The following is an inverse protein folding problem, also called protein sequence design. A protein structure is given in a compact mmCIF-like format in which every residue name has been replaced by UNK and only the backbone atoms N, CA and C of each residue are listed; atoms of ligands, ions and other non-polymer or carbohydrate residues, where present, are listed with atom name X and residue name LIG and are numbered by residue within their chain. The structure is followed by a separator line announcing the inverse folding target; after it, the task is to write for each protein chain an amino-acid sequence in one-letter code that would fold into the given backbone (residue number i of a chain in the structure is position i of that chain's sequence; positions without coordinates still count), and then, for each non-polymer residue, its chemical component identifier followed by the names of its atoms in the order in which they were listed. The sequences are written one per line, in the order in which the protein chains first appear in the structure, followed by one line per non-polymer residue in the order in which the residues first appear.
data_IF_787927863789
#
_entry.id   IF_787927863789
#
_cell.length_a   1.000
_cell.length_b   1.000
_cell.length_c   1.000
_cell.angle_alpha   90.00
_cell.angle_beta   90.00
_cell.angle_gamma   90.00
#
_symmetry.space_group_name_H-M   'P 1'
#
loop_
_entity.id
_entity.type
_entity.pdbx_description
1 polymer ?
#
# COMPACT_ATOMS: atom_id res chain seq x y z
N UNK A 1 -40.69 43.45 12.55
CA UNK A 1 -40.10 41.80 11.79
C UNK A 1 -38.55 41.96 11.34
N UNK A 2 -37.87 40.86 12.48
CA UNK A 2 -36.42 41.08 12.35
C UNK A 2 -36.49 39.54 11.19
N UNK A 3 -35.75 39.87 9.94
CA UNK A 3 -35.42 38.59 9.51
C UNK A 3 -34.06 38.24 9.38
N UNK A 4 -34.09 37.30 9.82
CA UNK A 4 -32.50 36.05 10.18
C UNK A 4 -32.37 35.65 8.97
N UNK A 5 -31.50 35.77 8.10
CA UNK A 5 -30.84 34.85 7.14
C UNK A 5 -29.90 34.00 7.50
N UNK A 6 -30.36 32.81 7.65
CA UNK A 6 -29.28 31.87 7.37
C UNK A 6 -28.85 31.51 6.61
N UNK A 7 -27.16 32.00 6.19
CA UNK A 7 -26.35 31.22 5.49
C UNK A 7 -25.71 30.03 5.63
N UNK A 8 -26.55 28.99 5.09
CA UNK A 8 -25.81 27.63 5.22
C UNK A 8 -24.88 27.81 3.96
N UNK A 9 -23.97 27.90 4.85
CA UNK A 9 -22.55 27.06 4.12
C UNK A 9 -22.54 25.93 4.00
N UNK A 10 -22.07 25.64 2.36
CA UNK A 10 -22.17 24.50 2.01
C UNK A 10 -20.46 24.12 2.41
N UNK A 11 -20.55 23.34 3.49
CA UNK A 11 -19.47 22.29 3.55
C UNK A 11 -19.17 22.08 2.52
N UNK A 12 -17.95 22.47 1.86
CA UNK A 12 -17.05 21.63 0.99
C UNK A 12 -16.81 19.97 1.86
N UNK A 13 -16.51 19.08 1.72
CA UNK A 13 -16.69 17.78 1.96
C UNK A 13 -15.16 17.98 1.36
N UNK A 14 -13.78 18.28 2.55
CA UNK A 14 -12.66 18.27 2.05
C UNK A 14 -12.50 16.55 1.72
N UNK A 15 -12.86 16.12 0.43
CA UNK A 15 -12.32 14.90 0.19
C UNK A 15 -10.67 15.08 0.19
N UNK A 16 -9.97 14.89 1.32
CA UNK A 16 -8.86 14.76 1.50
C UNK A 16 -8.32 12.68 0.86
N UNK A 17 -8.92 12.42 0.23
CA UNK A 17 -8.57 11.39 -0.27
C UNK A 17 -7.83 11.54 -1.12
N UNK A 18 -5.93 10.93 -1.12
CA UNK A 18 -4.75 10.98 -2.48
C UNK A 18 -5.51 10.23 -3.24
N UNK A 19 -5.62 10.25 -4.43
CA UNK A 19 -6.17 9.93 -5.96
C UNK A 19 -4.70 8.71 -6.09
N UNK A 20 -4.54 7.63 -5.75
CA UNK A 20 -3.84 6.74 -5.54
C UNK A 20 -3.58 6.07 -7.20
N UNK A 21 -4.33 6.35 -7.99
CA UNK A 21 -4.36 6.13 -9.72
C UNK A 21 -3.46 7.34 -10.05
N UNK A 22 -2.56 6.58 -10.61
CA UNK A 22 -0.95 7.26 -11.64
C UNK A 22 -0.12 8.45 -10.56
N UNK A 23 -0.56 8.10 -9.20
CA UNK A 23 0.39 8.78 -8.38
C UNK A 23 2.00 7.94 -8.24
N UNK A 24 2.82 8.92 -7.96
CA UNK A 24 4.16 8.71 -8.39
C UNK A 24 4.52 8.18 -6.44
N UNK A 25 5.83 7.25 -6.80
CA UNK A 25 6.26 6.93 -5.41
C UNK A 25 6.76 8.02 -4.31
N UNK A 26 6.68 9.24 -5.57
CA UNK A 26 6.98 10.54 -4.55
C UNK A 26 5.97 11.50 -4.10
N UNK A 27 4.85 11.11 -4.65
CA UNK A 27 3.41 11.49 -4.65
C UNK A 27 2.55 10.84 -3.41
N UNK A 28 2.95 9.49 -3.47
CA UNK A 28 2.28 9.25 -1.70
C UNK A 28 3.32 9.91 -0.96
N UNK A 29 4.62 9.48 -0.82
CA UNK A 29 5.90 10.16 0.51
C UNK A 29 5.41 11.29 0.88
N UNK A 30 5.44 12.28 -0.39
CA UNK A 30 4.76 14.20 -0.13
C UNK A 30 3.76 14.01 1.26
N UNK A 31 2.47 12.81 0.23
CA UNK A 31 1.42 13.14 1.08
C UNK A 31 1.05 12.56 2.75
N UNK A 32 2.28 11.36 3.00
CA UNK A 32 2.67 10.93 3.92
C UNK A 32 3.32 11.79 4.99
N UNK A 33 3.95 12.72 4.73
CA UNK A 33 5.30 13.62 5.17
C UNK A 33 3.91 14.89 5.75
N UNK A 34 3.07 15.38 4.74
CA UNK A 34 2.13 16.15 4.63
C UNK A 34 1.03 16.10 5.76
N UNK A 35 0.81 14.67 6.21
CA UNK A 35 -0.20 14.19 6.76
C UNK A 35 -1.22 14.28 6.15
N UNK A 36 -1.50 13.98 4.71
CA UNK A 36 -2.64 14.08 4.19
C UNK A 36 -3.46 12.90 4.13
N UNK A 37 -2.36 11.56 4.65
CA UNK A 37 -2.73 10.01 4.29
C UNK A 37 -1.82 9.45 5.07
N UNK A 38 -2.32 8.39 5.70
CA UNK A 38 -1.46 7.45 6.04
C UNK A 38 -1.34 6.25 5.13
N UNK A 39 0.11 5.50 5.46
CA UNK A 39 0.27 4.24 4.86
C UNK A 39 -0.49 3.47 4.93
N UNK A 40 -0.98 3.19 5.90
CA UNK A 40 -1.82 1.76 6.05
C UNK A 40 -2.95 2.27 5.42
N UNK A 41 -3.77 3.63 5.07
CA UNK A 41 -4.77 4.22 4.13
C UNK A 41 -4.03 3.47 2.58
N UNK A 42 -3.00 4.14 1.83
CA UNK A 42 -2.68 3.92 1.13
C UNK A 42 -2.45 2.34 0.61
N UNK A 43 -1.83 1.26 1.46
CA UNK A 43 -2.13 0.10 1.20
C UNK A 43 -3.50 -0.61 1.48
N UNK A 44 -4.29 -0.05 1.97
CA UNK A 44 -5.93 -0.80 2.32
C UNK A 44 -6.64 0.19 0.98
N UNK A 45 -6.41 1.01 0.32
CA UNK A 45 -6.69 1.54 -1.06
C UNK A 45 -6.03 0.49 -2.13
N UNK A 46 -4.88 -0.06 -2.20
CA UNK A 46 -4.86 -0.27 -3.27
C UNK A 46 -5.10 -1.84 -3.33
N UNK A 47 -5.35 -2.47 -1.54
CA UNK A 47 -5.96 -3.60 -1.60
C UNK A 47 -7.40 -3.53 -2.15
N UNK A 48 -8.06 -2.64 -1.91
CA UNK A 48 -9.56 -2.87 -2.30
C UNK A 48 -9.66 -2.50 -3.92
N UNK A 49 -8.95 -1.84 -4.39
CA UNK A 49 -8.21 -1.93 -5.80
C UNK A 49 -8.24 -3.18 -6.22
N UNK A 50 -7.65 -4.04 -5.52
CA UNK A 50 -7.47 -5.52 -6.24
C UNK A 50 -8.95 -6.57 -5.62
N UNK A 51 -9.44 -6.22 -5.29
CA UNK A 51 -10.53 -6.30 -4.43
C UNK A 51 -11.86 -6.16 -5.57
N UNK A 52 -11.93 -4.80 -6.02
CA UNK A 52 -12.64 -4.29 -6.57
C UNK A 52 -12.07 -4.84 -8.30
N UNK A 53 -11.01 -5.20 -8.84
CA UNK A 53 -10.93 -5.31 -10.28
C UNK A 53 -10.58 -6.65 -10.73
N UNK A 54 -9.47 -7.23 -9.81
CA UNK A 54 -8.56 -8.05 -9.97
C UNK A 54 -9.35 -10.05 -10.48
N UNK A 55 -10.16 -9.84 -9.56
CA UNK A 55 -10.73 -11.19 -9.15
C UNK A 55 -12.47 -11.34 -9.78
N UNK A 56 -12.82 -10.36 -9.62
CA UNK A 56 -14.32 -9.60 -9.56
C UNK A 56 -14.47 -9.34 -11.14
N UNK A 57 -13.39 -8.84 -12.00
CA UNK A 57 -13.38 -8.66 -13.09
C UNK A 57 -12.75 -9.44 -14.37
N UNK A 58 -11.96 -10.87 -13.24
CA UNK A 58 -11.40 -11.40 -14.44
C UNK A 58 -9.94 -10.92 -14.93
N UNK A 59 -9.28 -10.04 -14.36
CA UNK A 59 -7.85 -9.83 -14.23
C UNK A 59 -6.94 -10.72 -14.19
N UNK A 60 -6.86 -11.12 -12.78
CA UNK A 60 -6.51 -12.25 -12.46
C UNK A 60 -4.91 -12.04 -12.49
N UNK A 61 -4.51 -10.85 -11.86
CA UNK A 61 -3.04 -10.47 -11.87
C UNK A 61 -1.90 -10.86 -10.56
N UNK A 62 -3.00 -11.11 -9.47
CA UNK A 62 -2.43 -11.03 -7.98
C UNK A 62 -2.74 -12.69 -7.33
N UNK A 63 -1.52 -13.23 -7.32
CA UNK A 63 -1.53 -14.64 -6.94
C UNK A 63 -1.87 -14.84 -5.20
N UNK A 64 -1.12 -13.93 -4.37
CA UNK A 64 -1.10 -13.94 -3.05
C UNK A 64 -1.21 -11.91 -2.81
N UNK A 65 -2.15 -11.97 -1.96
CA UNK A 65 -1.61 -10.43 -0.73
C UNK A 65 -0.85 -11.12 0.45
N UNK A 66 0.51 -10.32 0.55
CA UNK A 66 1.27 -10.31 1.79
C UNK A 66 0.17 -10.17 3.03
N UNK A 67 -0.06 -11.09 3.87
CA UNK A 67 -0.96 -11.15 5.53
C UNK A 67 -0.72 -10.39 6.37
N UNK A 68 0.98 -9.74 5.69
CA UNK A 68 1.66 -8.83 6.84
C UNK A 68 1.61 -7.03 6.29
N UNK A 69 1.00 -7.07 5.04
CA UNK A 69 1.19 -5.70 4.23
C UNK A 69 0.75 -4.36 4.98
N UNK A 70 -0.39 -4.95 5.98
CA UNK A 70 -1.10 -3.78 6.80
C UNK A 70 -0.12 -3.46 7.96
N UNK A 71 0.16 -4.54 8.63
CA UNK A 71 1.06 -4.27 9.79
C UNK A 71 2.62 -3.95 9.27
N UNK A 72 3.11 -3.77 8.02
CA UNK A 72 4.58 -3.30 7.98
C UNK A 72 3.58 -1.61 7.69
N UNK A 73 2.69 -1.55 6.96
CA UNK A 73 2.17 -0.51 7.20
C UNK A 73 2.14 0.60 8.13
N UNK A 74 1.58 -0.04 9.06
CA UNK A 74 1.46 0.60 10.61
C UNK A 74 2.93 0.84 10.97
N UNK A 75 3.70 -0.11 10.77
CA UNK A 75 4.62 0.59 11.76
C UNK A 75 5.83 1.42 11.22
N UNK A 76 5.79 2.39 9.50
CA UNK A 76 5.64 2.97 8.46
C UNK A 76 5.05 4.16 9.69
N UNK A 77 4.13 4.16 9.47
CA UNK A 77 3.05 5.57 10.50
C UNK A 77 3.51 5.86 11.39
N UNK A 78 3.51 4.58 12.60
CA UNK A 78 4.55 4.62 13.69
C UNK A 78 5.79 5.36 13.43
N UNK A 79 7.07 5.16 12.48
CA UNK A 79 7.84 5.71 12.63
C UNK A 79 7.76 7.32 11.98
N UNK A 80 7.25 7.38 11.20
CA UNK A 80 6.67 8.92 10.41
C UNK A 80 6.49 9.51 11.97
N UNK A 81 5.66 9.04 12.74
CA UNK A 81 4.94 9.97 14.08
C UNK A 81 6.35 10.30 14.78
N UNK A 82 7.77 9.40 15.17
CA UNK A 82 8.60 9.52 15.97
C UNK A 82 9.42 10.52 14.77
N UNK A 83 9.41 10.92 13.96
CA UNK A 83 10.91 11.93 13.54
C UNK A 83 11.65 11.01 12.59
N UNK A 84 11.57 9.38 12.93
CA UNK A 84 12.78 8.75 12.56
C UNK A 84 13.21 9.01 10.84
N UNK A 85 14.64 8.99 10.28
CA UNK A 85 14.98 8.86 8.96
C UNK A 85 14.36 8.03 8.49
N UNK A 86 13.44 7.95 7.22
CA UNK A 86 12.75 6.98 6.31
C UNK A 86 13.63 6.62 5.37
N UNK A 87 13.80 5.33 5.21
CA UNK A 87 14.92 5.05 4.15
C UNK A 87 14.29 5.35 2.60
N UNK A 88 14.72 4.54 1.30
CA UNK A 88 14.33 5.55 0.03
C UNK A 88 12.90 4.99 -0.39
N UNK A 89 12.78 3.83 -0.02
CA UNK A 89 11.42 3.13 -0.39
C UNK A 89 10.18 3.59 0.63
N UNK A 90 9.92 4.03 1.48
CA UNK A 90 9.73 3.84 2.60
C UNK A 90 7.94 4.15 2.04
N UNK A 91 7.19 3.30 2.53
CA UNK A 91 5.66 3.44 1.84
C UNK A 91 5.55 3.20 0.25
N UNK A 92 6.24 2.50 -0.26
CA UNK A 92 6.00 2.58 -1.89
C UNK A 92 5.34 1.00 -2.07
N UNK A 93 4.59 0.48 -2.14
CA UNK A 93 3.79 -0.67 -2.09
C UNK A 93 4.06 -1.21 -3.68
N UNK A 94 4.55 -2.50 -3.52
CA UNK A 94 5.52 -2.85 -4.43
C UNK A 94 4.77 -4.39 -5.07
N UNK A 95 4.34 -5.34 -6.16
CA UNK A 95 4.27 -6.37 -6.27
C UNK A 95 5.32 -7.10 -6.71
N UNK A 96 5.40 -8.51 -6.37
CA UNK A 96 6.70 -8.90 -6.69
C UNK A 96 6.08 -10.74 -7.41
N UNK A 97 6.45 -10.81 -8.66
CA UNK A 97 6.17 -11.98 -9.67
C UNK A 97 6.68 -13.20 -9.02
N UNK A 98 5.36 -14.42 -9.03
CA UNK A 98 5.47 -15.08 -7.92
C UNK A 98 6.75 -16.18 -8.45
N UNK A 99 7.61 -15.97 -9.33
CA UNK A 99 8.79 -16.39 -9.28
C UNK A 99 10.34 -15.49 -8.90
N UNK A 100 9.98 -14.90 -8.07
CA UNK A 100 11.30 -14.60 -7.04
C UNK A 100 10.78 -15.05 -5.36
N UNK A 101 11.36 -15.19 -4.69
CA UNK A 101 11.62 -15.89 -3.26
C UNK A 101 10.82 -14.49 -2.34
N UNK A 102 10.01 -14.82 -1.35
CA UNK A 102 10.33 -14.06 0.05
C UNK A 102 9.92 -15.52 1.04
N UNK A 103 10.75 -14.82 2.03
CA UNK A 103 10.80 -15.86 2.87
C UNK A 103 9.10 -15.63 4.11
N UNK A 104 8.42 -14.96 3.63
CA UNK A 104 7.17 -15.10 4.72
C UNK A 104 5.81 -15.68 3.83
N UNK A 105 6.12 -15.54 2.24
CA UNK A 105 4.86 -16.10 1.57
C UNK A 105 5.47 -17.40 0.70
N UNK A 106 4.62 -17.77 0.25
CA UNK A 106 4.70 -19.21 -0.66
C UNK A 106 5.30 -18.28 -2.13
N UNK A 107 6.45 -19.46 -2.48
CA UNK A 107 6.44 -18.96 -4.27
C UNK A 107 6.44 -19.93 -5.07
N UNK A 108 5.19 -20.14 -6.08
CA UNK A 108 4.78 -21.00 -6.31
C UNK A 108 5.60 -21.38 -8.28
N UNK A 109 6.18 -19.99 -8.31
CA UNK A 109 6.68 -20.47 -9.58
C UNK A 109 5.54 -20.60 -11.12
N UNK A 110 3.94 -20.41 -10.70
CA UNK A 110 2.92 -20.23 -11.25
C UNK A 110 2.60 -22.17 -11.23
N UNK A 111 3.58 -22.78 -10.43
CA UNK A 111 3.29 -24.10 -10.74
C UNK A 111 2.11 -25.14 -9.46
N UNK A 112 1.29 -25.42 -9.80
CA UNK A 112 0.64 -26.62 -8.54
C UNK A 112 1.32 -27.53 -7.89
N UNK A 113 2.59 -27.78 -8.67
CA UNK A 113 3.95 -28.86 -7.75
C UNK A 113 4.67 -27.90 -6.53
N UNK A 114 4.33 -26.38 -6.57
CA UNK A 114 4.88 -25.62 -5.34
C UNK A 114 4.25 -24.84 -4.87
N UNK A 115 2.88 -25.22 -4.97
CA UNK A 115 1.90 -24.33 -4.48
C UNK A 115 2.08 -23.79 -2.97
N UNK A 116 2.62 -24.61 -2.14
CA UNK A 116 2.68 -24.74 -0.68
C UNK A 116 4.51 -24.58 -0.51
N UNK A 117 5.37 -23.98 -1.66
CA UNK A 117 6.52 -23.90 -1.06
C UNK A 117 6.96 -22.45 -1.05
N UNK A 118 7.21 -22.45 0.57
CA UNK A 118 8.33 -21.51 1.23
C UNK A 118 9.18 -21.27 1.23
N UNK A 119 10.22 -20.54 0.71
CA UNK A 119 11.70 -20.58 0.56
C UNK A 119 12.26 -20.01 2.04
N UNK A 120 13.42 -20.20 1.69
CA UNK A 120 13.62 -19.89 3.50
C UNK A 120 14.65 -18.59 3.64
N UNK A 121 14.74 -17.89 2.38
CA UNK A 121 15.35 -16.49 2.31
C UNK A 121 14.60 -15.58 1.48
N UNK A 122 14.77 -14.47 1.58
CA UNK A 122 14.41 -13.70 0.04
C UNK A 122 15.59 -13.75 -1.04
N UNK A 123 14.72 -13.45 -2.17
CA UNK A 123 15.86 -13.16 -3.30
C UNK A 123 16.66 -11.96 -3.12
N UNK A 124 17.54 -11.87 -3.79
CA UNK A 124 18.48 -10.97 -3.32
C UNK A 124 18.13 -9.39 -3.76
N UNK A 125 17.10 -8.95 -4.93
CA UNK A 125 15.65 -8.03 -4.95
C UNK A 125 14.93 -7.61 -4.07
N UNK A 126 14.58 -8.84 -3.44
CA UNK A 126 13.54 -8.70 -2.76
C UNK A 126 14.40 -8.27 -1.39
N UNK A 127 15.13 -8.67 -0.72
CA UNK A 127 16.03 -8.14 0.06
C UNK A 127 16.42 -6.42 -0.27
N UNK A 128 16.91 -6.29 -1.34
CA UNK A 128 17.33 -5.06 -1.30
C UNK A 128 15.99 -3.97 -1.24
N UNK A 129 14.57 -4.23 -2.15
CA UNK A 129 13.34 -3.71 -1.28
C UNK A 129 13.06 -3.38 -0.46
N UNK A 130 12.79 -4.35 0.44
CA UNK A 130 12.97 -3.94 1.92
C UNK A 130 13.83 -3.40 2.59
N UNK A 131 15.08 -3.49 2.41
CA UNK A 131 16.40 -2.44 3.08
C UNK A 131 16.09 -1.14 3.05
N UNK A 132 15.66 -0.95 1.24
CA UNK A 132 15.02 0.59 1.07
C UNK A 132 14.34 0.53 1.68
N UNK A 133 13.28 -0.04 2.67
CA UNK A 133 11.80 0.34 2.80
C UNK A 133 10.52 -0.35 2.21
N UNK A 134 10.89 -0.60 0.94
CA UNK A 134 8.97 -0.89 0.37
C UNK A 134 8.72 -1.75 1.38
#
# INVERSE_FOLDING_TARGET
MSLSFLLLGCATEDDSSIQLVEASINDLQLALLNGDVSCREIVEGYIARIEAYDQSRGINAITEINPNALVRADTIDQALATTEPMPELFCAPLLIKDNFDTADMVTTGGSVALKDSIPPDDAFMVRKLREAGA
#
